data_IF_598173366200
#
_entry.id   IF_598173366200
#
_cell.length_a   1.000
_cell.length_b   1.000
_cell.length_c   1.000
_cell.angle_alpha   90.00
_cell.angle_beta   90.00
_cell.angle_gamma   90.00
#
_symmetry.space_group_name_H-M   'P 1'
#
loop_
_entity.id
_entity.type
_entity.pdbx_description
1 polymer ?
#
# COMPACT_ATOMS: atom_id res chain seq x y z
N UNK A 1 3.56 33.18 12.19
CA UNK A 1 4.71 31.88 12.43
C UNK A 1 4.90 31.21 12.84
N UNK A 2 5.39 31.73 14.47
CA UNK A 2 5.87 31.15 15.68
C UNK A 2 4.99 29.94 16.27
N UNK A 3 3.55 29.69 15.75
CA UNK A 3 2.67 28.57 16.20
C UNK A 3 2.87 27.47 15.16
N UNK A 4 3.24 27.52 14.17
CA UNK A 4 3.30 26.62 13.49
C UNK A 4 4.89 25.97 13.72
N UNK A 5 5.85 26.44 14.07
CA UNK A 5 7.59 26.42 14.56
C UNK A 5 7.01 25.39 15.80
N UNK A 6 6.45 26.25 16.41
CA UNK A 6 5.89 25.06 17.67
C UNK A 6 5.31 23.69 17.76
N UNK A 7 4.27 23.96 17.00
CA UNK A 7 3.79 22.10 16.27
C UNK A 7 4.86 21.20 16.16
N UNK A 8 5.49 21.42 15.38
CA UNK A 8 6.76 20.69 14.79
C UNK A 8 8.08 20.37 15.58
N UNK A 9 8.26 21.20 17.00
CA UNK A 9 8.88 21.05 17.71
C UNK A 9 8.44 19.95 19.23
N UNK A 10 7.13 19.57 18.85
CA UNK A 10 6.38 18.76 20.01
C UNK A 10 6.21 17.57 19.52
N UNK A 11 6.99 16.88 18.24
CA UNK A 11 7.35 15.50 18.63
C UNK A 11 8.16 14.84 19.42
N UNK A 12 8.29 14.13 20.24
CA UNK A 12 8.78 13.53 20.75
C UNK A 12 9.32 12.29 20.67
N UNK A 13 10.57 12.61 20.08
CA UNK A 13 11.55 10.89 20.14
C UNK A 13 10.99 9.97 19.10
N UNK A 14 11.39 10.29 17.99
CA UNK A 14 11.07 8.92 17.18
C UNK A 14 12.17 8.43 17.16
N UNK A 15 12.78 7.58 17.87
CA UNK A 15 13.77 6.58 17.91
C UNK A 15 13.73 5.80 16.81
N UNK A 16 15.17 5.86 15.82
CA UNK A 16 14.91 5.16 15.06
C UNK A 16 15.46 3.90 15.21
N UNK A 17 14.69 2.62 15.53
CA UNK A 17 15.02 1.74 15.91
C UNK A 17 15.59 0.70 14.47
N UNK A 18 16.85 1.03 14.54
CA UNK A 18 17.72 0.11 13.45
C UNK A 18 17.63 -1.46 14.86
N UNK A 19 16.72 -2.50 14.15
CA UNK A 19 16.50 -4.25 14.49
C UNK A 19 17.90 -4.39 13.90
N UNK A 20 18.79 -4.45 14.81
CA UNK A 20 20.63 -5.03 14.84
C UNK A 20 19.80 -6.74 15.24
N UNK A 21 19.51 -7.68 14.36
CA UNK A 21 19.15 -8.86 14.21
C UNK A 21 20.68 -9.33 14.14
N UNK A 22 21.86 -9.51 15.04
CA UNK A 22 22.91 -10.20 15.30
C UNK A 22 22.17 -11.71 15.40
N UNK A 23 22.87 -12.64 14.15
CA UNK A 23 22.80 -13.61 15.09
C UNK A 23 24.16 -14.55 14.35
N UNK A 24 25.25 -14.57 14.74
CA UNK A 24 26.43 -15.40 14.26
C UNK A 24 26.42 -16.61 13.59
N UNK A 25 26.75 -17.11 12.43
CA UNK A 25 26.98 -18.19 12.08
C UNK A 25 28.51 -17.96 11.44
N UNK A 26 29.13 -19.00 11.99
CA UNK A 26 30.82 -19.64 12.08
C UNK A 26 31.32 -19.85 10.71
N UNK A 27 32.39 -19.33 9.82
CA UNK A 27 33.39 -20.12 8.81
C UNK A 27 33.07 -21.52 9.11
N UNK A 28 33.21 -22.19 7.94
CA UNK A 28 33.94 -23.22 7.57
C UNK A 28 33.98 -23.75 5.68
N UNK A 29 35.23 -23.13 5.77
CA UNK A 29 35.45 -23.11 4.24
C UNK A 29 36.24 -25.31 4.15
N UNK A 30 35.82 -25.01 2.49
CA UNK A 30 36.57 -26.18 1.87
C UNK A 30 36.06 -27.44 2.01
N UNK A 31 35.62 -28.63 1.68
CA UNK A 31 36.32 -29.54 0.76
C UNK A 31 35.47 -30.21 -0.75
N UNK A 32 35.96 -29.75 -1.74
CA UNK A 32 35.71 -30.87 -3.01
C UNK A 32 36.06 -31.97 -2.80
N UNK A 33 35.11 -32.91 -3.17
CA UNK A 33 35.56 -34.31 -4.18
C UNK A 33 34.31 -34.47 -5.15
N UNK A 34 34.67 -34.89 -6.59
CA UNK A 34 34.76 -34.78 -7.43
C UNK A 34 34.58 -36.24 -7.73
N UNK A 35 33.23 -36.66 -8.10
CA UNK A 35 33.01 -37.54 -8.83
C UNK A 35 31.81 -38.00 -10.13
N UNK A 36 32.43 -38.11 -10.99
CA UNK A 36 32.01 -38.06 -12.77
C UNK A 36 31.11 -39.30 -12.84
N UNK A 37 30.24 -39.72 -12.98
CA UNK A 37 29.45 -40.82 -13.82
C UNK A 37 27.83 -40.44 -14.75
N UNK A 38 27.82 -40.92 -15.55
CA UNK A 38 26.83 -40.56 -16.76
C UNK A 38 25.78 -40.45 -16.89
N UNK A 39 24.93 -40.12 -17.59
CA UNK A 39 23.36 -39.71 -17.48
C UNK A 39 22.00 -40.98 -17.65
N UNK A 40 21.03 -41.02 -17.16
CA UNK A 40 20.13 -41.48 -17.28
C UNK A 40 18.93 -41.02 -16.66
N UNK A 41 17.96 -40.78 -18.12
CA UNK A 41 16.89 -40.23 -18.56
C UNK A 41 15.89 -40.64 -17.88
N UNK A 42 15.21 -40.31 -16.95
CA UNK A 42 13.42 -40.62 -16.90
C UNK A 42 12.77 -39.24 -17.42
N UNK A 43 12.28 -40.51 -18.35
CA UNK A 43 11.47 -38.78 -19.22
C UNK A 43 10.20 -37.95 -18.14
N UNK A 44 10.39 -36.62 -18.12
CA UNK A 44 9.19 -35.77 -17.57
C UNK A 44 8.51 -35.68 -18.21
N UNK A 45 7.36 -36.29 -17.19
CA UNK A 45 6.16 -36.48 -17.59
C UNK A 45 5.56 -34.58 -17.24
N UNK A 46 5.09 -33.91 -18.29
CA UNK A 46 5.19 -32.76 -18.07
C UNK A 46 2.97 -32.97 -17.74
N UNK A 47 3.18 -32.94 -16.63
CA UNK A 47 1.61 -32.96 -15.99
C UNK A 47 1.69 -31.34 -15.95
N UNK A 48 0.69 -30.95 -17.07
CA UNK A 48 0.50 -29.70 -17.14
C UNK A 48 -0.83 -30.08 -16.00
N UNK A 49 -1.46 -28.68 -14.59
CA UNK A 49 -2.08 -29.38 -14.40
C UNK A 49 -3.34 -28.81 -15.63
N UNK A 50 -4.25 -29.31 -15.57
CA UNK A 50 -5.71 -28.83 -16.48
C UNK A 50 -6.33 -28.32 -15.46
N UNK A 51 -6.23 -26.48 -15.18
CA UNK A 51 -7.21 -26.04 -14.93
C UNK A 51 -6.97 -24.38 -16.07
N UNK A 52 -7.62 -24.36 -17.21
CA UNK A 52 -7.98 -23.60 -18.41
C UNK A 52 -9.35 -24.39 -18.51
N UNK A 53 -10.62 -24.79 -17.63
CA UNK A 53 -11.83 -25.25 -18.01
C UNK A 53 -12.03 -23.97 -19.16
N UNK A 54 -12.74 -25.33 -20.03
CA UNK A 54 -12.88 -24.53 -21.10
C UNK A 54 -14.39 -23.90 -21.19
N UNK A 55 -14.19 -22.48 -21.43
CA UNK A 55 -15.09 -21.50 -20.72
C UNK A 55 -15.85 -21.41 -21.56
N UNK A 56 -17.31 -22.03 -21.51
CA UNK A 56 -18.38 -22.10 -22.21
C UNK A 56 -18.52 -20.72 -22.70
N UNK A 57 -19.13 -19.97 -23.85
CA UNK A 57 -19.31 -18.72 -24.16
C UNK A 57 -20.84 -18.05 -24.02
N UNK A 58 -21.01 -17.80 -22.31
CA UNK A 58 -22.12 -17.57 -21.85
C UNK A 58 -21.93 -15.86 -21.55
N UNK A 59 -22.32 -14.76 -22.27
CA UNK A 59 -21.75 -13.43 -22.48
C UNK A 59 -22.35 -13.14 -21.14
N UNK A 60 -23.51 -13.69 -20.45
CA UNK A 60 -23.63 -13.14 -19.00
C UNK A 60 -22.55 -13.55 -18.13
N UNK A 61 -22.16 -14.87 -18.36
CA UNK A 61 -20.80 -15.37 -17.13
C UNK A 61 -19.55 -14.69 -17.27
N UNK A 62 -19.36 -13.54 -18.26
CA UNK A 62 -18.64 -13.05 -18.40
C UNK A 62 -18.33 -11.91 -17.24
N UNK A 63 -19.42 -11.78 -16.43
CA UNK A 63 -19.24 -10.39 -15.41
C UNK A 63 -19.09 -10.76 -14.32
N UNK A 64 -17.78 -10.88 -13.62
CA UNK A 64 -17.15 -11.29 -12.03
C UNK A 64 -17.91 -10.69 -11.09
N UNK A 65 -18.93 -10.98 -9.91
CA UNK A 65 -19.13 -10.18 -8.69
C UNK A 65 -18.25 -10.00 -7.83
N UNK A 66 -18.26 -9.12 -7.37
CA UNK A 66 -17.39 -8.41 -6.06
C UNK A 66 -16.61 -10.02 -4.69
N UNK A 67 -18.00 -10.67 -4.67
CA UNK A 67 -17.82 -11.97 -4.06
C UNK A 67 -17.25 -12.53 -4.70
N UNK A 68 -17.02 -12.89 -5.95
CA UNK A 68 -16.21 -13.72 -6.61
C UNK A 68 -14.65 -13.30 -6.93
N UNK A 69 -14.60 -13.02 -6.53
CA UNK A 69 -12.64 -12.58 -5.85
C UNK A 69 -12.48 -12.55 -4.40
N UNK A 70 -11.45 -13.40 -4.55
CA UNK A 70 -10.74 -14.01 -3.24
C UNK A 70 -10.24 -12.83 -2.39
N UNK A 71 -9.65 -12.00 -3.49
CA UNK A 71 -8.48 -10.52 -2.69
C UNK A 71 -9.79 -9.68 -2.63
N UNK A 72 -10.77 -8.91 -1.99
CA UNK A 72 -11.57 -7.88 -2.17
C UNK A 72 -10.42 -6.30 -1.99
N UNK A 73 -9.61 -6.37 -1.21
CA UNK A 73 -8.87 -5.40 -0.50
C UNK A 73 -8.25 -4.58 -2.01
N UNK A 74 -8.07 -4.99 -2.87
CA UNK A 74 -7.39 -3.98 -4.10
C UNK A 74 -8.99 -3.15 -4.55
N UNK A 75 -10.34 -3.71 -4.85
CA UNK A 75 -11.70 -3.16 -5.09
C UNK A 75 -11.75 -1.89 -3.97
N UNK A 76 -11.66 -2.38 -2.67
CA UNK A 76 -11.83 -1.24 -1.69
C UNK A 76 -11.24 -0.22 -1.25
N UNK A 77 -9.79 -0.66 -1.39
CA UNK A 77 -8.29 0.25 -1.01
C UNK A 77 -8.12 0.94 -2.17
N UNK A 78 -7.86 0.78 -3.30
CA UNK A 78 -6.90 1.32 -4.16
C UNK A 78 -7.16 2.46 -4.86
N UNK A 79 -9.15 1.78 -5.24
CA UNK A 79 -9.52 3.28 -6.12
C UNK A 79 -9.88 3.95 -5.35
N UNK A 80 -10.17 4.35 -3.80
CA UNK A 80 -10.53 5.19 -3.07
C UNK A 80 -9.28 6.15 -2.48
N UNK A 81 -8.07 5.10 -2.55
CA UNK A 81 -7.12 5.68 -2.14
C UNK A 81 -6.40 6.96 -3.02
N UNK A 82 -6.31 6.84 -4.22
CA UNK A 82 -6.02 7.05 -5.45
C UNK A 82 -6.14 8.86 -5.59
N UNK A 83 -8.06 8.89 -4.75
CA UNK A 83 -8.44 10.29 -4.40
C UNK A 83 -7.22 11.07 -3.46
N UNK A 84 -6.22 10.55 -2.42
CA UNK A 84 -5.43 11.69 -2.28
C UNK A 84 -4.47 12.19 -2.78
N UNK A 85 -4.34 11.17 -4.18
CA UNK A 85 -3.37 11.85 -5.23
C UNK A 85 -3.94 12.89 -5.76
N UNK A 86 -5.01 12.88 -6.37
CA UNK A 86 -6.10 13.78 -7.14
C UNK A 86 -6.03 15.02 -6.18
N UNK A 87 -6.27 14.74 -4.49
CA UNK A 87 -6.32 15.77 -3.32
C UNK A 87 -4.63 16.75 -3.33
N UNK A 88 -3.60 16.01 -3.74
CA UNK A 88 -2.25 16.76 -3.84
C UNK A 88 -2.31 16.90 -4.50
N UNK A 89 -2.23 16.94 -5.79
CA UNK A 89 -2.18 17.44 -7.43
C UNK A 89 -3.19 19.01 -7.03
N UNK A 90 -4.75 18.62 -7.18
CA UNK A 90 -5.41 20.10 -6.64
C UNK A 90 -4.71 20.86 -5.85
N UNK A 91 -4.73 20.76 -5.36
CA UNK A 91 -3.84 21.30 -3.72
C UNK A 91 -2.28 22.16 -4.02
N UNK A 92 -1.45 21.35 -4.76
CA UNK A 92 -0.67 22.08 -5.46
C UNK A 92 -1.20 22.93 -6.64
N UNK A 93 -1.66 22.71 -7.50
CA UNK A 93 -2.50 23.41 -8.40
C UNK A 93 -3.32 25.08 -7.74
N UNK A 94 -3.63 24.46 -6.08
CA UNK A 94 -4.39 25.83 -5.93
C UNK A 94 -3.61 26.88 -4.74
N UNK A 95 -2.05 26.41 -4.66
CA UNK A 95 -0.89 27.10 -4.49
C UNK A 95 -0.85 28.18 -5.33
N UNK A 96 -1.19 28.03 -6.63
CA UNK A 96 -1.10 29.00 -7.42
C UNK A 96 -2.58 29.65 -7.89
N UNK A 97 -3.44 29.31 -7.84
CA UNK A 97 -4.59 29.71 -8.15
C UNK A 97 -5.32 29.81 -7.05
N UNK A 98 -5.40 29.95 -5.79
CA UNK A 98 -6.09 29.97 -4.49
C UNK A 98 -7.59 30.11 -4.62
N UNK A 99 -8.12 29.61 -5.36
CA UNK A 99 -9.71 29.30 -5.14
C UNK A 99 -10.50 27.99 -4.35
N UNK A 100 -11.33 29.46 -3.96
CA UNK A 100 -12.18 28.64 -2.89
C UNK A 100 -12.50 26.84 -3.33
N UNK A 101 -13.04 27.09 -4.75
CA UNK A 101 -13.56 25.83 -5.42
C UNK A 101 -12.54 24.60 -5.27
N UNK A 102 -11.10 24.30 -5.48
CA UNK A 102 -10.30 23.48 -5.35
C UNK A 102 -10.17 23.43 -4.04
N UNK A 103 -9.87 24.44 -3.15
CA UNK A 103 -10.01 23.96 -1.81
C UNK A 103 -11.13 23.17 -1.00
N UNK A 104 -12.13 23.35 -1.76
CA UNK A 104 -13.22 22.17 -1.76
C UNK A 104 -12.72 20.81 -2.08
N UNK A 105 -12.75 20.55 -3.37
CA UNK A 105 -12.01 19.70 -3.76
C UNK A 105 -11.47 18.72 -3.24
N UNK A 106 -10.27 19.45 -3.06
CA UNK A 106 -9.34 18.96 -2.03
C UNK A 106 -9.72 18.62 -0.22
N UNK A 107 -10.45 19.17 -0.10
CA UNK A 107 -11.06 18.59 1.67
C UNK A 107 -11.99 17.26 1.23
N UNK A 108 -12.91 17.09 0.17
CA UNK A 108 -13.65 16.23 -0.41
C UNK A 108 -13.35 14.87 -0.77
N UNK A 109 -12.26 15.19 -1.40
CA UNK A 109 -11.09 13.75 -1.95
C UNK A 109 -10.54 13.17 -0.58
N UNK A 110 -9.96 14.74 -0.29
CA UNK A 110 -9.09 13.85 1.79
C UNK A 110 -9.72 13.11 2.58
N UNK A 111 -11.10 13.92 2.64
CA UNK A 111 -11.40 12.53 3.58
C UNK A 111 -12.41 11.90 3.02
N UNK A 112 -12.51 11.36 1.79
CA UNK A 112 -12.92 9.84 1.09
C UNK A 112 -11.76 9.18 0.93
N UNK A 113 -10.46 9.81 0.77
CA UNK A 113 -9.52 9.08 0.72
C UNK A 113 -9.13 8.47 2.17
N UNK A 114 -8.91 9.30 3.19
CA UNK A 114 -8.57 8.95 4.46
C UNK A 114 -9.72 8.62 5.32
N UNK A 115 -11.02 8.19 4.67
CA UNK A 115 -12.10 7.75 5.57
C UNK A 115 -12.25 6.20 5.42
N UNK A 116 -11.93 6.05 3.58
CA UNK A 116 -11.77 4.66 3.17
C UNK A 116 -10.80 3.95 3.85
N UNK A 117 -9.32 4.85 3.88
CA UNK A 117 -8.03 3.59 3.90
C UNK A 117 -8.24 3.45 5.64
N UNK A 118 -8.91 4.25 6.32
CA UNK A 118 -8.95 4.21 7.83
C UNK A 118 -9.96 3.32 8.59
N UNK A 119 -11.31 3.30 7.53
CA UNK A 119 -12.23 1.93 7.33
C UNK A 119 -11.00 0.76 6.99
N UNK A 120 -10.49 0.54 5.92
CA UNK A 120 -10.34 -0.84 5.75
C UNK A 120 -9.25 -1.03 6.22
N UNK A 121 -8.37 -0.61 6.98
CA UNK A 121 -6.87 -0.84 7.81
C UNK A 121 -7.90 -1.13 9.06
N UNK A 122 -9.05 -0.60 9.74
CA UNK A 122 -9.63 -1.41 10.68
C UNK A 122 -10.23 -2.55 11.00
N UNK A 123 -11.18 -2.63 9.69
CA UNK A 123 -11.93 -3.69 9.84
C UNK A 123 -11.80 -4.63 8.43
N UNK A 124 -10.99 -4.49 7.56
CA UNK A 124 -11.19 -5.48 6.31
C UNK A 124 -9.44 -5.69 6.34
N UNK A 125 -8.94 -5.46 7.31
CA UNK A 125 -7.70 -5.89 6.84
C UNK A 125 -7.38 -7.70 6.44
N UNK A 126 -6.36 -7.72 4.87
CA UNK A 126 -6.28 -9.41 4.92
C UNK A 126 -5.07 -9.36 5.59
N UNK A 127 -5.06 -10.92 6.23
CA UNK A 127 -4.43 -11.67 6.92
C UNK A 127 -3.37 -13.11 6.08
N UNK A 128 -1.83 -12.50 5.78
CA UNK A 128 -1.10 -13.32 4.55
C UNK A 128 -0.33 -14.56 5.71
N UNK A 129 -0.22 -16.01 5.47
CA UNK A 129 0.43 -16.62 5.76
C UNK A 129 1.11 -17.51 4.53
N UNK A 130 2.52 -18.11 5.26
CA UNK A 130 3.11 -19.05 4.44
C UNK A 130 3.63 -18.26 2.86
N UNK A 131 4.11 -17.24 3.58
CA UNK A 131 5.01 -16.16 2.38
C UNK A 131 6.54 -16.67 2.88
N UNK A 132 7.18 -16.58 1.75
CA UNK A 132 8.74 -16.30 1.84
C UNK A 132 9.19 -15.49 2.76
N UNK A 133 10.60 -15.36 2.89
CA UNK A 133 11.12 -14.45 3.72
C UNK A 133 11.25 -13.08 3.09
N UNK A 134 11.58 -13.42 1.36
CA UNK A 134 12.14 -12.21 0.58
C UNK A 134 10.17 -11.40 0.81
N UNK A 135 9.17 -12.20 0.15
CA UNK A 135 7.94 -11.75 0.08
C UNK A 135 7.52 -10.82 1.51
N UNK A 136 7.52 -11.60 2.90
CA UNK A 136 7.45 -11.03 3.98
C UNK A 136 8.15 -9.38 4.03
N UNK A 137 9.36 -9.63 3.66
CA UNK A 137 10.47 -8.16 3.53
C UNK A 137 9.98 -6.73 2.81
N UNK A 138 8.84 -7.41 1.54
CA UNK A 138 8.24 -6.66 0.51
C UNK A 138 6.93 -6.29 1.24
N UNK A 139 6.09 -7.05 1.88
CA UNK A 139 4.70 -6.71 2.41
C UNK A 139 4.89 -5.69 3.53
N UNK A 140 6.14 -6.00 4.57
CA UNK A 140 6.42 -5.23 5.48
C UNK A 140 6.42 -3.74 5.16
N UNK A 141 7.20 -3.72 4.20
CA UNK A 141 7.46 -2.64 3.44
C UNK A 141 6.35 -2.11 2.85
N UNK A 142 5.72 -2.64 1.92
CA UNK A 142 4.25 -2.29 1.87
C UNK A 142 3.39 -1.74 2.67
N UNK A 143 3.07 -2.25 4.07
CA UNK A 143 2.48 -2.16 5.36
C UNK A 143 3.43 -0.72 5.70
N UNK A 144 4.39 -0.78 5.89
CA UNK A 144 4.79 0.54 6.30
C UNK A 144 4.65 1.71 5.47
N UNK A 145 4.31 1.61 4.37
CA UNK A 145 4.15 3.22 3.32
C UNK A 145 2.74 3.60 3.80
N UNK A 146 1.60 2.13 3.62
CA UNK A 146 0.27 2.10 3.63
C UNK A 146 -0.11 2.93 5.15
N UNK A 147 0.52 2.87 6.39
CA UNK A 147 0.47 3.14 7.57
C UNK A 147 0.88 4.48 7.37
N UNK A 148 2.18 4.80 6.70
CA UNK A 148 2.20 6.15 6.66
C UNK A 148 1.07 7.23 5.52
N UNK A 149 0.94 6.61 4.72
CA UNK A 149 -0.30 6.90 4.16
C UNK A 149 -1.96 7.40 5.07
N UNK A 150 -2.04 6.88 6.19
CA UNK A 150 -3.03 6.67 6.72
C UNK A 150 -2.60 8.14 8.24
N UNK A 151 -1.61 8.16 8.44
CA UNK A 151 -0.86 9.11 9.22
C UNK A 151 -1.22 10.29 8.66
N UNK A 152 -0.13 10.47 7.25
CA UNK A 152 0.12 11.50 6.83
C UNK A 152 -1.41 12.08 5.86
N UNK A 153 -2.81 11.35 5.53
CA UNK A 153 -4.11 11.24 5.18
C UNK A 153 -4.43 12.16 6.85
N UNK A 154 -4.13 11.94 7.46
CA UNK A 154 -4.79 12.30 9.00
C UNK A 154 -4.71 13.67 8.82
N UNK A 155 -3.08 13.67 9.15
CA UNK A 155 -2.73 15.17 8.96
C UNK A 155 -2.96 15.94 8.02
N UNK A 156 -3.34 15.27 6.66
CA UNK A 156 -3.40 16.23 5.79
C UNK A 156 -4.62 16.81 5.80
N UNK A 157 -5.72 16.05 5.76
CA UNK A 157 -7.30 16.61 6.68
C UNK A 157 -7.58 17.37 7.56
N UNK A 158 -6.32 17.10 8.61
CA UNK A 158 -6.76 18.02 9.89
C UNK A 158 -6.47 19.58 9.86
N UNK A 159 -5.10 19.19 8.49
CA UNK A 159 -4.50 20.89 8.17
C UNK A 159 -5.17 21.42 7.00
N UNK A 160 -5.70 20.82 6.42
CA UNK A 160 -6.85 21.13 5.55
C UNK A 160 -8.05 22.02 5.94
N UNK A 161 -8.48 21.28 7.33
CA UNK A 161 -10.03 21.63 7.71
C UNK A 161 -9.37 22.67 8.72
N UNK A 162 -8.33 22.87 9.03
CA UNK A 162 -7.68 24.57 10.18
C UNK A 162 -7.39 25.35 8.64
N UNK A 163 -6.94 25.10 7.73
CA UNK A 163 -6.76 25.78 6.57
C UNK A 163 -7.86 26.55 5.80
N UNK A 164 -9.10 25.44 6.13
CA UNK A 164 -10.88 26.39 5.46
C UNK A 164 -11.52 27.18 6.63
N UNK A 165 -11.35 26.30 7.96
CA UNK A 165 -12.10 26.86 9.17
C UNK A 165 -11.26 28.26 9.50
N UNK A 166 -10.20 27.65 10.25
CA UNK A 166 -9.02 28.71 11.11
C UNK A 166 -8.22 29.75 10.36
N UNK A 167 -7.29 29.45 9.08
CA UNK A 167 -6.61 30.38 8.69
C UNK A 167 -7.22 30.78 7.36
N UNK A 168 -8.79 30.44 6.81
CA UNK A 168 -9.57 30.54 5.87
C UNK A 168 -8.44 31.23 4.37
N UNK A 169 -8.13 30.49 3.81
CA UNK A 169 -7.11 30.01 2.73
C UNK A 169 -6.17 30.74 2.28
N UNK A 170 -5.33 31.15 3.79
CA UNK A 170 -3.86 31.91 3.44
C UNK A 170 -2.97 31.24 2.61
N UNK A 171 -2.18 31.95 2.04
CA UNK A 171 -1.49 31.26 0.81
C UNK A 171 -0.19 30.57 1.44
N UNK A 172 0.07 30.44 2.93
CA UNK A 172 1.17 29.93 3.61
C UNK A 172 0.47 28.63 4.61
N UNK A 173 -0.84 28.28 4.39
CA UNK A 173 -1.11 27.28 4.89
C UNK A 173 -1.97 26.38 3.86
N UNK A 174 -2.34 27.00 2.83
CA UNK A 174 -2.38 26.14 1.69
C UNK A 174 -1.18 25.38 1.40
N UNK A 175 0.21 25.88 1.35
CA UNK A 175 1.11 25.78 1.16
C UNK A 175 1.67 24.35 2.01
N UNK A 176 1.31 24.50 3.75
CA UNK A 176 1.42 23.71 4.35
C UNK A 176 0.72 22.27 3.94
N UNK A 177 -0.75 22.50 3.39
CA UNK A 177 -1.14 21.40 3.29
C UNK A 177 -0.78 20.34 1.88
N UNK A 178 -0.57 21.21 0.90
CA UNK A 178 -0.03 20.82 -0.28
C UNK A 178 1.27 19.84 0.01
N UNK A 179 2.16 20.25 1.51
CA UNK A 179 3.15 20.07 1.59
C UNK A 179 3.16 18.52 2.67
N UNK A 180 1.95 18.53 3.00
CA UNK A 180 1.79 17.27 3.99
C UNK A 180 0.95 16.09 2.57
N UNK A 181 -0.15 16.30 2.09
CA UNK A 181 -0.29 16.12 1.12
C UNK A 181 0.39 15.47 -0.04
N UNK A 182 1.35 16.14 -0.38
CA UNK A 182 2.09 15.54 -1.11
C UNK A 182 3.33 14.31 -0.90
N UNK A 183 3.64 14.68 0.61
CA UNK A 183 4.08 13.58 1.46
C UNK A 183 3.48 12.08 1.21
N UNK A 184 2.09 12.40 1.82
CA UNK A 184 0.84 11.35 1.82
C UNK A 184 0.74 10.44 0.44
N UNK A 185 0.95 11.45 -1.25
CA UNK A 185 0.93 11.00 -2.30
C UNK A 185 1.88 10.28 -2.58
N UNK A 186 2.93 10.59 -2.33
CA UNK A 186 4.19 9.84 -2.09
C UNK A 186 4.61 8.25 -1.34
N UNK A 187 3.63 8.38 -0.09
CA UNK A 187 3.34 7.16 1.01
C UNK A 187 2.70 5.99 -0.22
N UNK A 188 1.55 6.86 -0.38
CA UNK A 188 0.47 5.96 -1.49
C UNK A 188 1.28 5.27 -2.56
N UNK A 189 2.13 6.03 -3.42
CA UNK A 189 2.65 5.37 -4.79
C UNK A 189 3.26 4.29 -4.53
N UNK A 190 4.33 4.62 -2.63
CA UNK A 190 5.45 3.76 -2.36
C UNK A 190 4.29 2.10 -2.27
N UNK A 191 3.29 2.56 -1.28
CA UNK A 191 2.33 1.13 -1.75
C UNK A 191 2.13 0.65 -1.96
N UNK A 192 1.77 1.31 -3.15
CA UNK A 192 1.19 0.76 -4.48
C UNK A 192 2.21 0.22 -5.45
N UNK A 193 2.93 0.32 -5.54
CA UNK A 193 4.58 -0.22 -6.03
C UNK A 193 4.78 -1.51 -5.31
N UNK A 194 4.77 -1.55 -4.05
CA UNK A 194 5.55 -3.08 -3.23
C UNK A 194 4.26 -4.37 -3.26
N UNK A 195 3.14 -3.25 -3.32
CA UNK A 195 1.91 -4.21 -3.57
C UNK A 195 1.68 -4.71 -4.90
N UNK A 196 2.02 -3.93 -5.84
CA UNK A 196 2.46 -3.95 -7.53
C UNK A 196 3.23 -5.58 -7.24
N UNK A 197 4.75 -5.51 -6.88
CA UNK A 197 5.88 -6.31 -6.44
C UNK A 197 5.43 -7.81 -5.91
N UNK A 198 4.08 -7.02 -4.93
CA UNK A 198 4.04 -8.54 -4.14
C UNK A 198 3.10 -9.56 -4.72
N UNK A 199 2.12 -9.01 -5.95
CA UNK A 199 1.16 -9.56 -6.52
C UNK A 199 2.05 -9.88 -8.04
N UNK A 200 2.46 -9.57 -8.67
CA UNK A 200 2.99 -9.75 -9.62
C UNK A 200 4.61 -10.23 -9.88
N UNK A 201 5.15 -10.13 -8.97
CA UNK A 201 6.67 -10.87 -8.92
C UNK A 201 6.74 -12.13 -7.77
N UNK A 202 6.17 -11.83 -6.59
CA UNK A 202 5.95 -13.06 -5.28
C UNK A 202 4.76 -13.37 -5.14
N UNK A 203 3.90 -13.30 -6.58
CA UNK A 203 2.85 -13.85 -6.44
C UNK A 203 1.97 -14.07 -5.33
N UNK A 204 1.80 -13.04 -4.12
CA UNK A 204 0.27 -12.46 -3.14
C UNK A 204 -0.48 -12.12 -3.57
N UNK A 205 -1.98 -13.28 -3.59
CA UNK A 205 -3.00 -12.23 -3.48
C UNK A 205 -4.05 -12.60 -5.11
N UNK A 206 -3.44 -12.77 -5.98
CA UNK A 206 -4.21 -12.52 -7.41
C UNK A 206 -4.79 -13.79 -7.09
N UNK A 207 -4.65 -14.49 -6.81
CA UNK A 207 -5.79 -16.07 -6.88
C UNK A 207 -5.84 -16.31 -6.11
N UNK A 208 -5.90 -15.95 -4.84
CA UNK A 208 -5.92 -15.97 -3.47
C UNK A 208 -5.03 -17.09 -2.18
N UNK A 209 -3.47 -16.75 -3.01
CA UNK A 209 -2.49 -18.00 -3.16
C UNK A 209 -1.72 -17.07 -1.40
N UNK A 210 -1.56 -17.53 -0.21
CA UNK A 210 -0.73 -16.76 1.03
C UNK A 210 -2.16 -15.83 1.30
N UNK A 211 -3.32 -15.62 1.09
CA UNK A 211 -4.08 -15.50 1.93
C UNK A 211 -4.88 -16.08 2.99
N UNK A 212 -5.24 -16.03 3.74
CA UNK A 212 -5.92 -16.64 4.97
C UNK A 212 -7.51 -16.13 4.94
N UNK A 213 -8.07 -17.14 3.89
CA UNK A 213 -9.11 -17.04 4.36
C UNK A 213 -9.99 -18.03 5.61
N UNK A 214 -10.37 -17.17 6.36
CA UNK A 214 -11.17 -18.11 7.56
C UNK A 214 -12.25 -18.92 7.49
N UNK A 215 -11.68 -20.65 7.56
CA UNK A 215 -12.69 -21.56 7.75
C UNK A 215 -13.08 -20.87 9.23
N UNK A 216 -14.32 -20.66 8.99
CA UNK A 216 -15.34 -20.65 9.96
C UNK A 216 -16.17 -21.58 10.16
N UNK A 217 -15.79 -22.80 10.61
CA UNK A 217 -16.62 -24.02 10.88
C UNK A 217 -18.24 -23.43 11.88
#
# INVERSE_FOLDING_TARGET
>A
MAALLMLLLHLPNIQLLYAHGGEKHGKAAKKMEENQEKPDTPAVQSAVPEEHAVHIQEPASAHARPDDFPNKHPLFVHFPIVLLLVAAAVQLCNILFLRKELDWVTTVATIISFGTAYYVTKFAHPHTSGLTEHAKLVLDQHDLYADWTIYLGGIGLASQLLNQFLFKGRRWSIVVVALVLSAAAYCVSMAGHYGAQLVHIEGVGPQGKYLETGHHH
#
